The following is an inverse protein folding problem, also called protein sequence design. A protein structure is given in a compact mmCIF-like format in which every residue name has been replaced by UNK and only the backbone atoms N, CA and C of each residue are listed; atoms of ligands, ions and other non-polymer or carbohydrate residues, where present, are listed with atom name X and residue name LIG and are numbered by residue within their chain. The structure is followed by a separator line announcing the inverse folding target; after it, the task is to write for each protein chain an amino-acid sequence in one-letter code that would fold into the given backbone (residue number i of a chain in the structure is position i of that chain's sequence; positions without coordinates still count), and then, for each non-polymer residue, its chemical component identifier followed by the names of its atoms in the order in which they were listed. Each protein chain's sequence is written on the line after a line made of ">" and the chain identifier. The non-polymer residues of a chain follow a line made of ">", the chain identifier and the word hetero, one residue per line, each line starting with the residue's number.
data_IF_268132539371
#
_entry.id   IF_268132539371
#
_cell.length_a   1.000
_cell.length_b   1.000
_cell.length_c   1.000
_cell.angle_alpha   90.00
_cell.angle_beta   90.00
_cell.angle_gamma   90.00
#
_symmetry.space_group_name_H-M   'P 1'
#
loop_
_entity.id
_entity.type
_entity.pdbx_description
1 polymer ?
#
# COMPACT_ATOMS: atom_id res chain seq x y z
N UNK A 1 -11.96 -18.89 57.45
CA UNK A 1 -12.19 -17.47 56.79
C UNK A 1 -11.39 -17.56 55.01
N UNK A 2 -11.57 -17.56 54.32
CA UNK A 2 -11.41 -17.65 53.24
C UNK A 2 -11.42 -16.38 52.31
N UNK A 3 -10.57 -15.51 51.24
CA UNK A 3 -10.76 -14.80 50.81
C UNK A 3 -9.91 -14.80 49.86
N UNK A 4 -10.40 -14.81 48.23
CA UNK A 4 -9.36 -15.00 47.44
C UNK A 4 -9.11 -14.11 46.48
N UNK A 5 -7.69 -14.32 46.44
CA UNK A 5 -6.45 -13.21 45.65
C UNK A 5 -7.17 -13.17 44.07
N UNK A 6 -8.13 -12.19 44.13
CA UNK A 6 -8.42 -12.16 42.52
C UNK A 6 -6.99 -11.33 41.77
N UNK A 7 -6.50 -12.06 40.71
CA UNK A 7 -5.31 -12.12 40.09
C UNK A 7 -5.64 -11.03 39.21
N UNK A 8 -5.24 -9.95 39.10
CA UNK A 8 -5.19 -8.61 38.25
C UNK A 8 -4.67 -9.71 36.89
N UNK A 9 -5.24 -9.79 35.96
CA UNK A 9 -4.76 -9.95 34.79
C UNK A 9 -4.15 -9.16 33.88
N UNK A 10 -2.30 -8.84 34.09
CA UNK A 10 -2.00 -7.63 33.58
C UNK A 10 -2.10 -7.83 31.71
N UNK A 11 -3.10 -7.47 31.40
CA UNK A 11 -3.63 -7.66 29.62
C UNK A 11 -2.10 -6.51 28.52
N UNK A 12 -1.12 -7.71 28.08
CA UNK A 12 -0.18 -7.05 27.26
C UNK A 12 -0.23 -6.29 26.42
N UNK A 13 -0.14 -4.98 26.21
CA UNK A 13 -0.13 -4.29 25.57
C UNK A 13 0.26 -3.95 24.18
N UNK A 14 1.23 -5.09 23.75
CA UNK A 14 1.33 -5.39 22.54
C UNK A 14 0.42 -6.48 22.27
N UNK A 15 0.04 -7.23 22.68
CA UNK A 15 -1.39 -8.13 22.18
C UNK A 15 -2.37 -7.38 22.14
N UNK A 16 -2.62 -6.51 23.21
CA UNK A 16 -3.79 -5.95 22.41
C UNK A 16 -3.70 -4.58 20.66
N UNK A 17 -2.29 -4.12 20.92
CA UNK A 17 -2.35 -3.62 19.30
C UNK A 17 -1.93 -4.56 18.45
N UNK A 18 -1.70 -5.73 18.55
CA UNK A 18 -1.54 -6.84 17.61
C UNK A 18 -3.11 -7.27 16.93
N UNK A 19 -4.00 -7.36 17.99
CA UNK A 19 -5.43 -7.79 18.05
C UNK A 19 -6.04 -6.46 16.96
N UNK A 20 -6.25 -5.65 17.77
CA UNK A 20 -6.59 -3.99 16.85
C UNK A 20 -6.12 -3.97 15.73
N UNK A 21 -4.65 -4.84 14.76
CA UNK A 21 -4.61 -4.40 13.90
C UNK A 21 -5.04 -5.82 13.09
N UNK A 22 -5.33 -6.50 13.79
CA UNK A 22 -6.06 -7.77 12.96
C UNK A 22 -7.55 -7.52 12.48
N UNK A 23 -7.80 -6.83 13.70
CA UNK A 23 -9.56 -7.00 12.99
C UNK A 23 -9.79 -5.93 12.39
N UNK A 24 -8.78 -4.67 12.36
CA UNK A 24 -8.68 -3.63 11.17
C UNK A 24 -8.43 -4.07 9.80
N UNK A 25 -7.79 -5.43 9.52
CA UNK A 25 -7.85 -6.13 8.29
C UNK A 25 -8.96 -6.64 7.78
N UNK A 26 -9.21 -7.69 8.89
CA UNK A 26 -10.64 -8.33 8.60
C UNK A 26 -11.76 -7.27 8.37
N UNK A 27 -12.40 -5.92 8.62
CA UNK A 27 -13.12 -4.78 8.11
C UNK A 27 -12.97 -4.54 7.10
N UNK A 28 -11.44 -4.53 6.14
CA UNK A 28 -11.15 -4.39 5.38
C UNK A 28 -11.51 -4.79 4.14
N UNK A 29 -11.67 -6.20 4.10
CA UNK A 29 -12.58 -7.03 3.14
C UNK A 29 -13.28 -6.47 2.01
N UNK A 30 -12.61 -6.01 0.89
CA UNK A 30 -13.07 -5.89 -0.01
C UNK A 30 -14.55 -6.21 -0.94
N UNK A 31 -15.43 -6.29 -0.40
CA UNK A 31 -16.41 -7.02 -0.79
C UNK A 31 -17.80 -6.36 -1.44
N UNK A 32 -17.45 -4.90 -0.52
CA UNK A 32 -18.86 -4.28 -0.79
C UNK A 32 -19.41 -2.90 -1.70
N UNK A 33 -18.10 -2.77 -2.99
CA UNK A 33 -17.98 -1.46 -3.44
C UNK A 33 -18.92 -1.76 -4.57
N UNK A 34 -19.86 -2.77 -4.93
CA UNK A 34 -20.51 -2.90 -6.32
C UNK A 34 -21.99 -2.70 -5.86
N UNK A 35 -21.98 -2.37 -4.75
CA UNK A 35 -24.01 -2.23 -4.42
C UNK A 35 -24.30 -0.56 -4.56
N UNK A 36 -23.62 0.42 -5.08
CA UNK A 36 -23.33 1.54 -5.28
C UNK A 36 -23.58 2.31 -6.55
N UNK A 37 -23.76 1.10 -7.28
CA UNK A 37 -24.39 1.31 -9.06
C UNK A 37 -26.09 1.91 -8.94
N UNK A 38 -26.37 2.74 -8.21
CA UNK A 38 -27.53 3.08 -8.25
C UNK A 38 -28.36 3.57 -9.83
N UNK A 39 -28.93 2.36 -10.16
CA UNK A 39 -30.01 2.35 -11.40
C UNK A 39 -31.44 2.36 -11.00
N UNK A 40 -31.74 3.10 -10.27
CA UNK A 40 -33.25 3.32 -9.57
C UNK A 40 -34.05 3.38 -11.61
N UNK A 41 -34.63 2.57 -11.85
CA UNK A 41 -35.71 2.62 -13.09
C UNK A 41 -36.71 3.36 -12.65
N UNK A 42 -37.02 4.91 -12.51
CA UNK A 42 -38.21 5.58 -12.33
C UNK A 42 -39.11 5.33 -13.41
N UNK A 43 -40.26 5.03 -13.63
CA UNK A 43 -41.47 5.29 -14.79
C UNK A 43 -41.48 6.90 -14.95
N UNK A 44 -41.36 7.17 -16.49
CA UNK A 44 -41.49 8.58 -16.62
C UNK A 44 -42.82 8.35 -17.72
N UNK A 45 -44.17 8.42 -17.30
CA UNK A 45 -44.88 8.82 -18.12
C UNK A 45 -45.79 10.29 -17.42
N UNK A 46 -45.10 11.35 -18.63
CA UNK A 46 -45.18 12.50 -18.52
C UNK A 46 -45.50 13.14 -19.53
N UNK A 47 -47.04 12.93 -20.29
CA UNK A 47 -47.27 13.49 -22.14
C UNK A 47 -47.14 15.20 -21.62
N UNK A 48 -46.11 15.81 -22.03
CA UNK A 48 -46.01 17.34 -22.48
C UNK A 48 -46.06 17.63 -24.29
N UNK A 49 -47.04 18.48 -24.35
CA UNK A 49 -47.73 18.40 -26.13
C UNK A 49 -46.49 19.57 -25.97
N UNK A 50 -45.39 19.93 -26.63
CA UNK A 50 -44.65 20.50 -27.03
C UNK A 50 -44.39 20.62 -28.69
N UNK A 51 -45.17 21.79 -29.66
CA UNK A 51 -44.78 21.51 -30.75
C UNK A 51 -43.60 22.69 -31.05
N UNK A 52 -42.77 22.08 -31.93
CA UNK A 52 -41.42 22.53 -32.11
C UNK A 52 -40.48 21.70 -32.33
N UNK A 53 -40.46 20.76 -31.61
CA UNK A 53 -39.59 19.67 -31.48
C UNK A 53 -39.02 18.45 -32.48
N UNK A 54 -39.74 18.27 -33.53
CA UNK A 54 -39.97 17.23 -34.47
C UNK A 54 -38.59 17.53 -35.37
N UNK A 55 -38.30 18.57 -35.92
CA UNK A 55 -37.10 18.45 -36.77
C UNK A 55 -36.33 18.14 -36.45
N UNK A 56 -35.80 18.78 -34.74
CA UNK A 56 -34.48 18.73 -34.30
C UNK A 56 -34.24 17.32 -33.60
N UNK A 57 -35.60 16.70 -33.03
CA UNK A 57 -35.77 15.22 -32.69
C UNK A 57 -35.48 14.20 -34.17
N UNK A 58 -36.13 14.38 -34.84
CA UNK A 58 -35.14 13.63 -36.17
C UNK A 58 -34.13 14.01 -36.70
N UNK A 59 -33.31 14.78 -36.65
CA UNK A 59 -31.69 14.65 -36.59
C UNK A 59 -31.17 13.94 -35.78
N UNK A 60 -31.20 14.12 -34.53
CA UNK A 60 -30.78 13.41 -33.35
C UNK A 60 -30.63 11.75 -33.52
N UNK A 61 -31.95 11.78 -34.04
CA UNK A 61 -32.37 10.62 -34.28
C UNK A 61 -31.77 9.90 -35.16
N UNK A 62 -31.74 10.31 -36.68
CA UNK A 62 -30.57 9.83 -37.23
C UNK A 62 -29.12 10.21 -36.83
N UNK A 63 -28.51 11.12 -36.27
CA UNK A 63 -27.33 11.01 -35.53
C UNK A 63 -26.85 10.13 -34.79
N UNK A 64 -28.01 9.53 -33.97
CA UNK A 64 -27.91 8.00 -33.14
C UNK A 64 -27.72 6.74 -33.96
N UNK A 65 -28.69 6.50 -35.15
CA UNK A 65 -29.03 5.80 -36.00
C UNK A 65 -27.63 5.62 -36.90
N UNK A 66 -27.08 6.86 -36.94
CA UNK A 66 -25.95 6.90 -37.68
C UNK A 66 -24.68 5.91 -36.67
N UNK A 67 -24.94 6.26 -35.56
CA UNK A 67 -23.32 6.43 -34.74
C UNK A 67 -23.70 4.70 -34.30
N UNK A 68 -24.82 4.34 -34.64
CA UNK A 68 -24.98 2.72 -34.61
C UNK A 68 -24.23 2.12 -35.54
N UNK A 69 -24.11 2.77 -36.91
CA UNK A 69 -23.36 2.12 -37.76
C UNK A 69 -21.73 2.54 -37.40
N UNK A 70 -21.46 2.99 -36.72
CA UNK A 70 -20.25 3.18 -36.76
C UNK A 70 -19.50 2.23 -35.51
N UNK A 71 -19.08 1.07 -36.35
CA UNK A 71 -18.91 -0.08 -35.45
C UNK A 71 -17.66 0.46 -34.55
N UNK A 72 -18.10 -0.39 -33.18
CA UNK A 72 -17.11 0.01 -32.06
C UNK A 72 -15.81 -0.98 -31.86
N UNK A 73 -14.91 -0.34 -32.51
CA UNK A 73 -13.69 -1.29 -32.41
C UNK A 73 -13.31 -1.46 -30.86
N UNK A 74 -13.43 -2.54 -30.14
CA UNK A 74 -13.00 -2.55 -28.90
C UNK A 74 -11.54 -2.92 -28.79
N UNK A 75 -10.95 -2.52 -28.34
CA UNK A 75 -9.30 -3.23 -28.29
C UNK A 75 -9.21 -3.61 -28.13
N UNK A 76 -8.80 -5.16 -27.97
CA UNK A 76 -7.95 -5.97 -27.52
C UNK A 76 -7.33 -5.60 -26.04
N UNK A 77 -7.64 -6.26 -25.07
CA UNK A 77 -7.42 -5.91 -24.25
C UNK A 77 -5.30 -6.33 -24.36
N UNK A 78 -4.68 -5.23 -24.38
CA UNK A 78 -3.21 -5.14 -24.61
C UNK A 78 -2.13 -5.70 -23.42
N UNK A 79 -3.46 -5.93 -22.56
CA UNK A 79 -2.40 -5.92 -20.66
C UNK A 79 -2.53 -7.74 -20.51
N UNK A 80 -2.93 -8.35 -21.33
CA UNK A 80 -3.13 -9.86 -21.03
C UNK A 80 -1.71 -10.40 -21.64
N UNK A 81 -0.79 -9.93 -22.38
CA UNK A 81 0.15 -10.45 -22.76
C UNK A 81 1.36 -10.53 -21.38
N UNK A 82 1.71 -11.61 -21.33
CA UNK A 82 2.65 -12.15 -19.61
C UNK A 82 4.12 -10.90 -20.55
N UNK A 83 4.22 -10.56 -19.41
CA UNK A 83 5.62 -9.09 -19.47
C UNK A 83 6.47 -9.66 -19.93
N UNK A 84 7.71 -9.16 -20.82
CA UNK A 84 8.39 -10.18 -21.39
C UNK A 84 9.51 -9.49 -20.57
N UNK A 85 10.86 -10.36 -20.78
CA UNK A 85 12.09 -10.19 -20.16
C UNK A 85 12.82 -8.87 -19.95
N UNK A 86 12.37 -8.24 -21.44
CA UNK A 86 13.17 -7.30 -21.31
C UNK A 86 12.37 -6.25 -20.54
N UNK A 87 11.05 -6.05 -20.07
CA UNK A 87 10.21 -5.13 -19.36
C UNK A 87 10.81 -5.62 -17.98
N UNK A 88 11.07 -7.20 -17.49
CA UNK A 88 11.05 -7.17 -16.46
C UNK A 88 12.35 -6.72 -15.96
N UNK A 89 13.45 -6.59 -16.64
CA UNK A 89 14.47 -6.31 -16.56
C UNK A 89 14.33 -4.17 -16.26
N UNK A 90 13.90 -3.73 -17.26
CA UNK A 90 13.52 -2.14 -16.91
C UNK A 90 12.99 -2.00 -15.94
N UNK A 91 12.20 -2.60 -15.14
CA UNK A 91 11.33 -2.65 -14.08
C UNK A 91 12.32 -2.81 -13.31
N UNK A 92 13.04 -4.12 -12.88
CA UNK A 92 13.48 -3.95 -12.13
C UNK A 92 15.23 -3.12 -12.00
N UNK A 93 15.36 -2.36 -12.76
CA UNK A 93 16.26 -1.50 -12.63
C UNK A 93 15.73 -0.11 -12.25
N UNK A 94 14.61 0.24 -12.64
CA UNK A 94 14.08 1.24 -12.14
C UNK A 94 13.38 1.26 -10.78
N UNK A 95 13.08 0.15 -9.89
CA UNK A 95 13.03 -0.33 -8.45
C UNK A 95 14.41 -0.15 -7.87
N UNK A 96 15.32 -0.41 -8.35
CA UNK A 96 16.73 0.11 -7.40
C UNK A 96 17.00 1.11 -7.19
N UNK A 97 16.39 1.87 -8.52
CA UNK A 97 16.98 3.11 -8.44
C UNK A 97 16.03 3.95 -7.36
N UNK A 98 14.96 3.67 -7.47
CA UNK A 98 13.92 3.95 -6.89
C UNK A 98 13.78 3.79 -4.93
N UNK A 99 14.52 2.14 -4.78
CA UNK A 99 14.88 1.68 -3.17
C UNK A 99 15.94 2.74 -2.99
N UNK A 100 17.08 2.81 -3.83
CA UNK A 100 18.58 3.75 -3.11
C UNK A 100 18.14 5.17 -3.03
N UNK A 101 16.99 5.42 -3.87
CA UNK A 101 16.32 7.38 -3.56
C UNK A 101 15.51 7.08 -1.97
N UNK A 102 14.96 6.19 -1.71
CA UNK A 102 13.81 6.12 -0.97
C UNK A 102 15.01 5.80 0.26
N UNK A 103 15.47 5.05 0.13
CA UNK A 103 16.59 4.27 1.38
C UNK A 103 17.19 5.69 1.86
N UNK A 104 17.61 6.64 0.79
CA UNK A 104 18.53 7.80 1.07
C UNK A 104 17.88 8.67 1.93
N UNK A 105 16.55 9.12 1.71
CA UNK A 105 15.74 10.49 1.49
C UNK A 105 15.12 9.77 3.62
N UNK A 106 15.25 8.14 3.53
CA UNK A 106 14.79 7.96 4.78
C UNK A 106 15.88 7.83 5.95
N UNK A 107 17.56 7.83 5.35
CA UNK A 107 18.36 7.87 6.21
C UNK A 107 18.92 9.25 6.40
N UNK A 108 18.67 9.77 5.48
CA UNK A 108 18.52 11.56 5.54
C UNK A 108 17.73 12.60 7.20
N UNK A 109 16.44 11.24 7.14
CA UNK A 109 15.42 12.37 7.91
C UNK A 109 16.20 11.40 9.52
N UNK A 110 15.83 9.97 9.60
CA UNK A 110 17.21 9.70 10.48
C UNK A 110 18.49 10.22 11.22
N UNK A 111 19.02 10.65 10.19
CA UNK A 111 20.03 11.43 10.57
C UNK A 111 20.02 12.33 11.32
N UNK A 112 18.76 13.39 10.69
CA UNK A 112 18.43 14.88 11.45
C UNK A 112 17.98 14.32 13.23
N UNK A 113 17.73 13.47 13.22
CA UNK A 113 17.08 12.61 14.95
C UNK A 113 19.16 12.25 15.39
N UNK A 114 19.51 11.49 14.48
CA UNK A 114 20.81 10.97 15.29
C UNK A 114 21.64 10.81 14.35
N UNK A 115 22.53 11.75 14.15
CA UNK A 115 23.72 12.65 14.00
C UNK A 115 24.57 10.97 13.52
N UNK A 116 25.00 10.51 15.27
CA UNK A 116 26.34 9.43 15.13
C UNK A 116 26.17 7.93 14.17
N UNK A 117 24.44 7.71 13.55
CA UNK A 117 23.94 6.66 12.97
C UNK A 117 24.79 6.30 11.16
N UNK A 118 25.33 5.33 10.90
CA UNK A 118 25.63 4.86 9.95
C UNK A 118 24.93 4.67 8.88
N UNK A 119 24.64 5.04 7.30
CA UNK A 119 24.18 4.55 6.21
C UNK A 119 23.70 2.73 6.48
N UNK A 120 24.47 2.02 6.74
CA UNK A 120 24.56 0.61 6.86
C UNK A 120 23.68 0.26 7.76
N UNK A 121 23.80 0.89 9.09
CA UNK A 121 23.26 0.73 10.33
C UNK A 121 21.35 0.80 9.95
N UNK A 122 21.16 2.08 9.25
CA UNK A 122 19.81 2.53 9.00
C UNK A 122 19.69 1.63 8.22
N UNK A 123 20.20 0.86 7.23
CA UNK A 123 19.78 -0.18 5.96
C UNK A 123 19.31 -0.80 6.88
N UNK A 124 20.04 -1.57 7.89
CA UNK A 124 19.89 -3.00 8.70
C UNK A 124 18.78 -2.94 9.25
N UNK A 125 18.62 -1.67 10.29
CA UNK A 125 17.05 -1.39 10.90
C UNK A 125 16.06 -1.19 9.98
N UNK A 126 15.81 -0.76 9.36
CA UNK A 126 14.62 -0.58 8.38
C UNK A 126 14.28 -1.72 7.66
N UNK A 127 15.33 -2.87 7.08
CA UNK A 127 14.90 -4.22 6.52
C UNK A 127 14.00 -5.00 7.74
N UNK A 128 14.10 -4.43 9.19
CA UNK A 128 13.57 -5.51 10.11
C UNK A 128 12.39 -4.73 10.82
N UNK A 129 12.22 -3.32 10.38
CA UNK A 129 10.97 -2.71 10.63
C UNK A 129 10.06 -2.63 8.87
N UNK A 130 10.31 -3.49 8.50
CA UNK A 130 9.55 -3.52 6.91
C UNK A 130 9.58 -2.24 5.96
N UNK A 131 10.36 -1.27 6.28
CA UNK A 131 10.75 -0.04 5.93
C UNK A 131 10.16 1.14 6.75
N UNK A 132 9.15 0.89 7.54
CA UNK A 132 8.79 1.96 8.39
C UNK A 132 9.87 2.77 9.29
N UNK A 133 10.22 4.17 8.84
CA UNK A 133 11.12 5.06 9.41
C UNK A 133 10.42 5.62 10.89
N UNK A 134 9.37 5.60 11.01
CA UNK A 134 8.63 6.00 12.56
C UNK A 134 8.76 5.32 13.39
N UNK A 135 8.53 4.00 13.07
CA UNK A 135 9.24 2.84 14.05
C UNK A 135 10.27 2.78 14.11
N UNK A 136 11.12 2.98 13.43
CA UNK A 136 12.55 3.41 13.35
C UNK A 136 13.26 4.15 14.45
N UNK A 137 12.91 5.31 14.39
CA UNK A 137 12.69 6.51 15.15
C UNK A 137 12.19 6.45 16.44
N UNK A 138 11.75 5.54 16.27
CA UNK A 138 10.87 5.28 17.93
C UNK A 138 11.96 4.07 18.62
N UNK A 139 12.36 2.95 17.93
CA UNK A 139 13.34 2.00 18.30
C UNK A 139 14.56 2.48 18.45
N UNK A 140 15.30 3.48 17.85
CA UNK A 140 16.54 4.54 18.15
C UNK A 140 16.37 4.97 19.41
N UNK A 141 15.15 5.51 19.99
CA UNK A 141 15.30 6.50 20.89
C UNK A 141 15.16 5.39 22.45
N UNK A 142 14.90 4.20 22.45
CA UNK A 142 15.22 3.31 23.20
C UNK A 142 16.59 2.72 23.43
N UNK A 143 16.90 2.68 24.41
CA UNK A 143 18.41 2.25 25.44
C UNK A 143 18.40 0.76 24.73
N UNK A 144 19.88 0.51 24.20
CA UNK A 144 20.39 -1.06 23.89
C UNK A 144 20.25 -1.12 22.27
N UNK A 145 19.16 -0.76 21.38
CA UNK A 145 18.20 -0.82 20.01
C UNK A 145 19.29 -0.74 19.49
N UNK A 146 20.14 0.30 19.31
CA UNK A 146 21.55 0.38 18.26
C UNK A 146 22.65 -0.29 18.24
N UNK A 147 22.77 -0.62 19.40
CA UNK A 147 23.80 -1.88 20.20
C UNK A 147 23.29 -2.93 19.62
N UNK A 148 22.05 -3.59 19.43
CA UNK A 148 21.25 -4.75 19.07
C UNK A 148 21.77 -4.82 17.20
N UNK A 149 21.73 -3.61 16.31
CA UNK A 149 22.23 -3.40 14.88
C UNK A 149 23.06 -3.70 14.69
N UNK A 150 24.03 -2.97 15.52
CA UNK A 150 25.84 -3.38 15.28
C UNK A 150 26.57 -4.80 15.56
N UNK A 151 25.39 -4.92 16.72
CA UNK A 151 25.90 -6.53 16.68
C UNK A 151 25.69 -7.21 15.71
N UNK A 152 24.43 -7.22 15.47
CA UNK A 152 24.11 -7.76 14.14
C UNK A 152 24.62 -7.64 12.69
N UNK A 153 25.00 -6.46 12.54
CA UNK A 153 26.00 -6.33 11.73
C UNK A 153 27.42 -6.97 11.24
N UNK A 154 28.08 -6.50 12.67
CA UNK A 154 29.02 -7.44 13.11
C UNK A 154 29.14 -8.87 12.24
N UNK A 155 28.33 -9.61 13.07
CA UNK A 155 27.30 -11.03 12.76
C UNK A 155 27.61 -11.26 11.36
N UNK A 156 27.25 -10.37 10.10
CA UNK A 156 27.13 -10.51 9.05
C UNK A 156 28.46 -10.47 8.40
N UNK A 157 28.94 -9.71 9.02
CA UNK A 157 30.55 -9.47 8.34
C UNK A 157 31.46 -10.61 8.15
N UNK A 158 32.04 -10.99 6.96
CA UNK A 158 33.04 -12.27 6.87
C UNK A 158 33.91 -11.88 7.65
N UNK A 159 34.90 -10.93 8.14
CA UNK A 159 35.67 -10.71 9.21
C UNK A 159 35.60 -11.47 10.71
N UNK A 160 34.40 -11.10 11.01
CA UNK A 160 34.04 -11.59 12.69
C UNK A 160 34.38 -13.36 12.38
N UNK A 161 34.35 -13.88 11.41
CA UNK A 161 34.18 -15.54 11.67
C UNK A 161 35.56 -16.01 11.58
N UNK A 162 37.10 -14.84 11.30
CA UNK A 162 38.01 -15.66 11.16
C UNK A 162 39.00 -15.22 12.34
N UNK A 163 38.43 -14.91 13.75
CA UNK A 163 39.08 -15.13 14.86
C UNK A 163 39.06 -16.38 15.73
N UNK A 164 38.23 -17.37 15.58
CA UNK A 164 38.15 -18.43 16.16
C UNK A 164 39.23 -19.49 15.67
N UNK A 165 40.48 -19.33 15.21
CA UNK A 165 41.54 -20.39 15.45
C UNK A 165 42.64 -20.36 16.38
#
# INVERSE_FOLDING_TARGET
>A
MTTDTAGTATVDMRHLLRQRRDERKQELGCDDLLAASGVALLPEEAKGKVAGIDEGAQRVREMLEASERIGTVRKSNMFAEEMTESEIDIIQQRFAEFERRELRRKADKVRLTFDYITDEEVACALKQLDNDEDELILNLSQPMYLNMIRKELAAKSPKAQQTSK
#
